data_IF_602599681271
#
_entry.id   IF_602599681271
#
_cell.length_a   1.000
_cell.length_b   1.000
_cell.length_c   1.000
_cell.angle_alpha   90.00
_cell.angle_beta   90.00
_cell.angle_gamma   90.00
#
_symmetry.space_group_name_H-M   'P 1'
#
loop_
_entity.id
_entity.type
_entity.pdbx_description
1 polymer ?
#
# COMPACT_ATOMS: atom_id res chain seq x y z
N UNK A 1 16.59 -19.46 -11.81
CA UNK A 1 14.88 -19.50 -10.79
C UNK A 1 14.87 -18.19 -10.10
N UNK A 2 14.44 -17.11 -9.64
CA UNK A 2 14.13 -15.90 -8.50
C UNK A 2 13.09 -17.00 -7.80
N UNK A 3 14.29 -16.69 -6.26
CA UNK A 3 13.25 -17.50 -5.49
C UNK A 3 11.72 -16.38 -5.37
N UNK A 4 10.72 -17.51 -5.23
CA UNK A 4 9.17 -16.37 -5.12
C UNK A 4 9.20 -16.56 -3.56
N UNK A 5 9.46 -14.83 -3.05
CA UNK A 5 9.18 -14.18 -1.75
C UNK A 5 7.83 -14.29 -1.64
N UNK A 6 7.22 -15.12 -0.90
CA UNK A 6 5.86 -15.01 -0.58
C UNK A 6 5.31 -13.98 0.02
N UNK A 7 6.08 -13.18 0.37
CA UNK A 7 5.56 -11.48 0.98
C UNK A 7 5.90 -10.83 0.47
N UNK A 8 6.38 -10.41 -0.41
CA UNK A 8 6.73 -9.52 -1.60
C UNK A 8 5.83 -9.72 -2.01
N UNK A 9 5.03 -8.36 -2.71
CA UNK A 9 4.11 -8.15 -3.87
C UNK A 9 5.02 -6.73 -4.48
N UNK A 10 4.59 -6.39 -5.81
CA UNK A 10 4.57 -5.26 -6.77
C UNK A 10 3.35 -5.16 -7.21
N UNK A 11 3.16 -4.10 -6.66
CA UNK A 11 1.81 -3.58 -7.19
C UNK A 11 1.65 -2.59 -8.23
N UNK A 12 0.80 -2.86 -9.72
CA UNK A 12 0.49 -1.87 -10.29
C UNK A 12 0.37 -0.05 -10.68
N UNK A 13 -0.33 0.29 -11.30
CA UNK A 13 -0.93 1.89 -10.68
C UNK A 13 -1.11 1.97 -9.77
N UNK A 14 -0.41 3.10 -9.03
CA UNK A 14 -1.29 3.46 -7.80
C UNK A 14 -0.71 4.55 -7.44
N UNK A 15 -1.31 5.77 -6.13
CA UNK A 15 -1.01 6.61 -6.24
C UNK A 15 0.06 7.02 -4.58
N UNK A 16 1.09 7.88 -5.04
CA UNK A 16 1.91 7.63 -3.58
C UNK A 16 1.07 9.11 -2.95
N UNK A 17 1.20 9.05 -1.41
CA UNK A 17 0.66 9.91 -0.61
C UNK A 17 1.86 10.30 0.62
N UNK A 18 1.98 11.42 0.49
CA UNK A 18 3.57 11.45 1.88
C UNK A 18 4.36 11.00 1.53
N UNK A 19 5.26 11.18 0.39
CA UNK A 19 6.25 10.54 -0.38
C UNK A 19 7.36 11.25 0.07
N UNK A 20 8.05 10.63 1.35
CA UNK A 20 9.41 11.15 1.84
C UNK A 20 10.28 9.91 1.60
N UNK A 21 10.39 9.76 -0.17
CA UNK A 21 11.45 8.83 -1.06
C UNK A 21 12.44 9.74 -1.47
N UNK A 22 12.98 10.99 -1.11
CA UNK A 22 14.06 11.59 -1.43
C UNK A 22 14.98 11.91 -0.32
N UNK A 23 13.58 12.18 1.06
CA UNK A 23 14.95 12.46 2.25
C UNK A 23 13.60 11.87 3.20
N UNK A 24 15.12 11.48 3.86
CA UNK A 24 14.46 10.31 5.46
C UNK A 24 13.66 11.71 6.48
N UNK A 25 12.13 11.53 6.84
CA UNK A 25 11.88 12.37 7.80
C UNK A 25 11.26 11.56 9.04
N UNK A 26 11.35 12.51 9.82
CA UNK A 26 10.88 11.84 11.58
C UNK A 26 9.35 12.04 11.47
N UNK A 27 8.50 11.21 11.54
CA UNK A 27 7.20 11.38 11.77
C UNK A 27 7.04 11.12 13.49
N UNK A 28 5.99 12.01 13.81
CA UNK A 28 5.62 12.21 15.15
C UNK A 28 6.71 12.00 16.63
N UNK A 29 8.37 12.34 16.05
CA UNK A 29 9.31 12.19 16.90
C UNK A 29 10.11 11.23 16.93
N UNK A 30 9.63 10.10 16.19
CA UNK A 30 10.45 9.35 15.70
C UNK A 30 11.71 8.95 14.94
N UNK A 31 12.58 8.15 14.69
CA UNK A 31 13.68 8.30 13.74
C UNK A 31 13.24 8.41 12.71
N UNK A 32 14.00 9.25 11.52
CA UNK A 32 13.75 9.50 10.73
C UNK A 32 13.72 8.25 9.42
N UNK A 33 13.15 8.17 8.53
CA UNK A 33 12.50 6.90 7.90
C UNK A 33 12.17 7.36 6.62
N UNK A 34 12.22 6.56 5.76
CA UNK A 34 11.60 6.94 3.80
C UNK A 34 10.70 6.13 4.38
N UNK A 35 9.24 6.58 3.59
CA UNK A 35 7.97 5.81 3.87
C UNK A 35 7.13 6.87 2.86
N UNK A 36 5.95 6.06 2.86
CA UNK A 36 5.02 6.43 1.87
C UNK A 36 3.82 5.87 2.21
N UNK A 37 2.25 6.45 1.60
CA UNK A 37 1.19 5.97 2.14
C UNK A 37 1.05 5.66 0.15
N UNK A 38 0.71 4.14 -0.06
CA UNK A 38 0.31 3.99 -0.49
C UNK A 38 -1.21 3.71 -1.15
N UNK A 39 -1.81 4.50 -2.45
CA UNK A 39 -3.57 4.65 -2.60
C UNK A 39 -3.83 3.55 -3.68
N UNK A 40 -4.07 2.39 -3.31
CA UNK A 40 -4.56 1.50 -4.11
C UNK A 40 -5.95 2.01 -4.69
N UNK A 41 -6.49 1.72 -5.86
CA UNK A 41 -7.36 1.30 -6.65
C UNK A 41 -8.37 0.19 -5.90
N UNK A 42 -9.97 0.63 -5.32
CA UNK A 42 -10.79 -0.42 -5.30
C UNK A 42 -10.91 -1.43 -6.24
N UNK A 43 -10.67 -0.69 -7.39
CA UNK A 43 -11.10 -1.79 -8.92
C UNK A 43 -9.84 -2.63 -8.87
N UNK A 44 -8.85 -2.68 -8.28
CA UNK A 44 -7.17 -3.36 -8.52
C UNK A 44 -7.46 -4.65 -7.95
N UNK A 45 -8.24 -5.53 -8.13
CA UNK A 45 -8.64 -6.52 -6.92
C UNK A 45 -7.67 -7.68 -7.52
N UNK A 46 -6.57 -7.57 -8.64
CA UNK A 46 -5.83 -8.42 -8.31
C UNK A 46 -4.27 -8.15 -7.29
N UNK A 47 -3.89 -6.43 -7.59
CA UNK A 47 -3.53 -6.42 -6.43
C UNK A 47 -3.68 -6.37 -4.76
N UNK A 48 -5.36 -6.44 -4.77
CA UNK A 48 -5.64 -6.56 -3.18
C UNK A 48 -5.55 -8.04 -2.85
N UNK A 49 -6.05 -8.81 -3.69
CA UNK A 49 -6.01 -10.65 -3.29
C UNK A 49 -4.25 -10.82 -3.13
N UNK A 50 -3.27 -10.34 -4.03
CA UNK A 50 -1.70 -10.61 -3.78
C UNK A 50 -1.44 -9.85 -2.40
N UNK A 51 -1.83 -9.10 -2.01
CA UNK A 51 -1.77 -8.42 -0.72
C UNK A 51 -2.54 -9.02 0.51
N UNK A 52 -3.67 -9.60 0.42
CA UNK A 52 -4.06 -10.53 0.91
C UNK A 52 -2.97 -11.85 1.22
N UNK A 53 -3.09 -12.25 0.24
CA UNK A 53 -2.00 -13.84 0.31
C UNK A 53 -0.96 -13.68 1.16
N UNK A 54 0.30 -12.67 1.13
CA UNK A 54 1.25 -11.78 1.29
C UNK A 54 0.75 -11.95 2.58
N UNK A 55 -0.06 -11.18 3.23
CA UNK A 55 -0.47 -11.16 4.92
C UNK A 55 -0.58 -12.35 5.60
N UNK A 56 -1.28 -13.29 4.86
CA UNK A 56 -1.48 -14.79 4.85
C UNK A 56 0.04 -15.77 5.49
N UNK A 57 0.79 -15.61 3.97
CA UNK A 57 1.99 -16.26 4.25
C UNK A 57 2.85 -15.69 5.79
N UNK A 58 2.85 -14.37 5.73
CA UNK A 58 3.53 -13.08 6.53
C UNK A 58 3.15 -14.12 8.00
N UNK A 59 1.22 -14.35 8.30
CA UNK A 59 1.01 -14.95 9.73
C UNK A 59 1.44 -16.45 9.68
N UNK A 60 1.37 -17.27 8.25
CA UNK A 60 1.99 -18.64 8.72
C UNK A 60 3.71 -18.90 8.54
N UNK A 61 4.40 -17.98 8.26
CA UNK A 61 5.77 -17.26 8.35
C UNK A 61 5.42 -17.20 10.36
N UNK A 62 5.40 -16.62 10.44
CA UNK A 62 5.77 -15.89 11.85
C UNK A 62 4.83 -16.94 12.85
N UNK A 63 4.15 -17.98 12.65
CA UNK A 63 3.52 -19.25 13.57
C UNK A 63 4.66 -20.12 13.40
N UNK A 64 5.26 -20.72 12.74
CA UNK A 64 6.44 -21.52 12.60
C UNK A 64 7.61 -20.87 13.16
N UNK A 65 7.84 -19.61 13.25
CA UNK A 65 8.87 -18.86 14.28
C UNK A 65 8.89 -18.73 15.51
N UNK A 66 7.65 -18.31 16.51
CA UNK A 66 7.04 -17.93 17.28
C UNK A 66 6.35 -19.58 18.25
N UNK A 67 5.89 -20.40 17.56
CA UNK A 67 5.24 -21.13 17.80
C UNK A 67 3.51 -20.60 18.26
N UNK A 68 2.76 -21.62 18.42
CA UNK A 68 1.30 -21.57 18.87
C UNK A 68 0.09 -21.41 17.81
N UNK A 69 -0.74 -21.23 18.26
CA UNK A 69 -2.52 -20.37 17.22
C UNK A 69 -2.48 -19.78 16.77
N UNK A 70 -2.72 -19.92 15.59
CA UNK A 70 -3.30 -18.65 14.54
C UNK A 70 -3.01 -17.90 15.15
N UNK A 71 -2.86 -16.68 15.14
CA UNK A 71 -3.56 -15.21 15.75
C UNK A 71 -5.05 -14.97 14.95
N UNK A 72 -6.12 -14.72 15.75
CA UNK A 72 -7.36 -13.82 14.78
C UNK A 72 -6.80 -12.19 14.06
N UNK A 73 -7.23 -12.60 12.57
CA UNK A 73 -6.69 -11.54 11.50
C UNK A 73 -7.31 -10.44 12.25
N UNK A 74 -8.70 -10.19 12.90
CA UNK A 74 -9.35 -8.79 13.19
C UNK A 74 -8.35 -8.72 14.55
N UNK A 75 -7.34 -9.37 15.25
CA UNK A 75 -6.73 -8.39 16.38
C UNK A 75 -5.61 -8.00 16.01
N UNK A 76 -5.12 -8.22 15.14
CA UNK A 76 -3.81 -7.74 14.60
C UNK A 76 -3.97 -6.50 13.93
N UNK A 77 -3.14 -5.91 14.20
CA UNK A 77 -2.52 -4.48 13.41
C UNK A 77 -2.51 -4.88 11.53
N UNK A 78 -3.49 -5.22 11.11
CA UNK A 78 -2.97 -5.30 9.57
C UNK A 78 -2.54 -3.57 8.96
N UNK A 79 -1.55 -4.07 7.67
CA UNK A 79 -0.70 -3.27 6.89
C UNK A 79 -2.21 -2.40 6.20
N UNK A 80 -3.18 -3.40 5.18
CA UNK A 80 -4.08 -2.85 4.51
C UNK A 80 -4.96 -2.14 5.35
N UNK A 81 -5.36 -0.84 4.57
CA UNK A 81 -6.11 -0.41 5.12
C UNK A 81 -7.58 -0.03 4.39
N UNK A 82 -8.54 0.44 4.74
CA UNK A 82 -10.22 0.39 3.53
C UNK A 82 -9.96 2.10 3.93
N UNK A 83 -9.51 2.71 3.28
CA UNK A 83 -9.50 3.86 2.63
C UNK A 83 -11.31 4.22 2.41
N UNK A 84 -11.90 5.45 2.55
CA UNK A 84 -13.31 5.81 2.21
C UNK A 84 -13.24 6.70 0.90
N UNK A 85 -13.49 7.06 -0.14
CA UNK A 85 -13.58 7.47 -0.80
C UNK A 85 -14.16 8.92 -0.29
N UNK A 86 -12.62 10.13 -0.68
CA UNK A 86 -12.73 11.43 -0.18
C UNK A 86 -13.71 12.03 -0.47
N UNK A 87 -15.10 11.59 -0.82
CA UNK A 87 -16.73 12.63 -1.42
C UNK A 87 -16.22 13.18 -2.60
N UNK A 88 -16.79 13.35 -3.43
CA UNK A 88 -17.21 14.24 -4.52
C UNK A 88 -17.19 13.22 -5.90
N UNK A 89 -17.13 12.18 -5.80
CA UNK A 89 -17.63 11.03 -6.90
C UNK A 89 -16.24 11.07 -7.71
N UNK A 90 -15.22 11.08 -6.95
CA UNK A 90 -14.07 10.46 -7.54
C UNK A 90 -13.85 9.28 -6.66
N UNK A 91 -14.55 8.06 -7.44
CA UNK A 91 -14.71 6.73 -7.13
C UNK A 91 -13.04 5.82 -6.58
N UNK A 92 -12.34 6.37 -7.23
CA UNK A 92 -10.98 5.70 -7.83
C UNK A 92 -9.80 6.80 -8.87
N UNK A 93 -8.80 6.31 -8.71
CA UNK A 93 -7.32 7.14 -9.01
C UNK A 93 -7.66 7.47 -10.26
N UNK A 94 -7.97 6.46 -10.94
CA UNK A 94 -8.47 6.63 -12.50
C UNK A 94 -9.25 7.93 -13.06
N UNK A 95 -10.13 8.51 -11.98
CA UNK A 95 -11.36 9.50 -12.13
C UNK A 95 -10.18 10.99 -11.97
N UNK A 96 -9.41 10.68 -11.13
CA UNK A 96 -7.85 11.77 -11.17
C UNK A 96 -7.04 11.43 -11.77
N UNK A 97 -6.54 10.62 -12.53
CA UNK A 97 -5.38 10.42 -13.74
C UNK A 97 -6.20 11.03 -15.28
N UNK A 98 -8.11 11.33 -15.24
CA UNK A 98 -8.36 11.54 -16.78
C UNK A 98 -8.16 13.25 -16.83
N UNK A 99 -7.45 14.28 -16.27
CA UNK A 99 -7.39 15.69 -16.18
C UNK A 99 -6.46 15.89 -16.87
N UNK A 100 -5.30 14.90 -16.79
CA UNK A 100 -3.71 14.99 -17.26
C UNK A 100 -3.25 14.51 -18.47
N UNK A 101 -4.46 15.47 -19.42
CA UNK A 101 -3.92 15.30 -20.56
C UNK A 101 -2.75 15.83 -21.23
N UNK A 102 -1.79 15.55 -21.88
CA UNK A 102 -0.41 15.65 -22.13
C UNK A 102 -0.33 17.65 -22.66
N UNK A 103 -0.81 18.05 -22.34
CA UNK A 103 -0.95 19.64 -22.74
C UNK A 103 -0.67 20.72 -21.83
N UNK A 104 -0.66 21.11 -20.58
CA UNK A 104 0.08 21.83 -20.10
C UNK A 104 1.23 21.48 -18.75
N UNK A 105 2.48 21.95 -18.96
CA UNK A 105 3.66 21.96 -18.10
C UNK A 105 3.41 22.98 -17.24
N UNK A 106 2.49 23.18 -15.84
CA UNK A 106 1.71 23.79 -14.96
C UNK A 106 2.20 23.06 -13.72
N UNK A 107 2.79 22.12 -13.62
CA UNK A 107 3.53 21.93 -12.28
C UNK A 107 4.93 22.45 -11.72
N UNK A 108 4.96 24.15 -11.47
CA UNK A 108 5.79 24.86 -10.55
C UNK A 108 6.75 23.94 -9.80
N UNK A 109 7.59 24.68 -9.56
CA UNK A 109 9.05 23.89 -8.71
C UNK A 109 8.36 22.79 -7.59
#
# INVERSE_FOLDING_TARGET
MSATNPTRVVTGEVRLSYANIFEAKSIQGGKPKYSVSLIIPKSDTETLAKIERAIDAAIDAGIGKFGGKRPNKAALKLPLRDGESLGGNRISAEADFGGFTTASNDFLN
#
